data_IF_901420869882
#
_entry.id   IF_901420869882
#
_cell.length_a   1.000
_cell.length_b   1.000
_cell.length_c   1.000
_cell.angle_alpha   90.00
_cell.angle_beta   90.00
_cell.angle_gamma   90.00
#
_symmetry.space_group_name_H-M   'P 1'
#
loop_
_entity.id
_entity.type
_entity.pdbx_description
1 polymer ?
#
# COMPACT_ATOMS: atom_id res chain seq x y z
N UNK A 1 23.01 -14.46 -73.16
CA UNK A 1 21.96 -14.26 -71.86
C UNK A 1 21.33 -15.00 -71.68
N UNK A 2 22.64 -15.58 -70.07
CA UNK A 2 22.45 -16.67 -70.00
C UNK A 2 21.26 -16.93 -68.51
N UNK A 3 20.50 -17.67 -68.53
CA UNK A 3 19.06 -18.32 -67.49
C UNK A 3 20.14 -19.77 -66.78
N UNK A 4 21.59 -19.07 -66.20
CA UNK A 4 22.01 -19.85 -65.04
C UNK A 4 22.02 -18.83 -63.91
N UNK A 5 20.73 -19.10 -63.40
CA UNK A 5 20.95 -18.92 -61.63
C UNK A 5 19.48 -18.92 -61.03
N UNK A 6 18.85 -20.55 -61.91
CA UNK A 6 17.57 -21.14 -60.93
C UNK A 6 18.26 -22.48 -60.31
N UNK A 7 18.15 -22.73 -59.01
CA UNK A 7 19.06 -23.55 -58.32
C UNK A 7 20.15 -23.36 -57.79
N UNK A 8 20.32 -21.99 -56.67
CA UNK A 8 21.40 -22.02 -55.90
C UNK A 8 21.29 -21.11 -54.78
N UNK A 9 20.20 -20.52 -54.36
CA UNK A 9 19.75 -19.98 -53.15
C UNK A 9 18.54 -20.10 -51.90
N UNK A 10 18.50 -21.44 -52.15
CA UNK A 10 17.08 -21.73 -51.75
C UNK A 10 17.72 -21.74 -49.96
N UNK A 11 18.95 -21.64 -49.16
CA UNK A 11 19.69 -21.58 -47.82
C UNK A 11 20.62 -20.83 -48.05
N UNK A 12 20.33 -19.54 -46.87
CA UNK A 12 21.37 -18.51 -46.71
C UNK A 12 20.77 -16.98 -47.22
N UNK A 13 19.45 -16.32 -46.63
CA UNK A 13 19.13 -15.88 -45.82
C UNK A 13 17.97 -15.59 -44.88
N UNK A 14 18.12 -15.83 -43.98
CA UNK A 14 17.64 -15.73 -42.57
C UNK A 14 16.69 -14.65 -42.49
N UNK A 15 15.58 -14.31 -42.73
CA UNK A 15 14.84 -13.26 -42.75
C UNK A 15 15.22 -13.13 -41.15
N UNK A 16 16.04 -12.62 -40.13
CA UNK A 16 16.04 -12.08 -39.20
C UNK A 16 14.52 -11.63 -38.58
N UNK A 17 14.21 -12.13 -38.17
CA UNK A 17 12.86 -11.15 -37.01
C UNK A 17 13.70 -10.44 -35.86
N UNK A 18 14.06 -9.42 -36.72
CA UNK A 18 14.37 -8.08 -35.89
C UNK A 18 13.21 -7.95 -34.89
N UNK A 19 12.82 -8.95 -34.03
CA UNK A 19 12.10 -9.26 -32.47
C UNK A 19 12.23 -6.93 -32.34
N UNK A 20 11.28 -6.13 -32.62
CA UNK A 20 11.27 -4.96 -32.20
C UNK A 20 11.31 -5.38 -30.38
N UNK A 21 12.32 -5.17 -29.64
CA UNK A 21 12.76 -5.52 -28.40
C UNK A 21 11.95 -4.35 -27.90
N UNK A 22 10.38 -4.34 -27.52
CA UNK A 22 9.72 -3.64 -26.82
C UNK A 22 10.35 -3.45 -25.98
N UNK A 23 10.89 -2.69 -25.22
CA UNK A 23 11.51 -2.68 -24.00
C UNK A 23 10.23 -2.79 -22.96
N UNK A 24 10.62 -3.85 -21.51
CA UNK A 24 9.56 -3.90 -20.80
C UNK A 24 9.33 -2.52 -20.32
N UNK A 25 7.92 -2.32 -20.22
CA UNK A 25 7.24 -1.10 -19.92
C UNK A 25 7.86 -0.34 -18.90
N UNK A 26 8.33 0.68 -19.18
CA UNK A 26 8.52 1.59 -18.38
C UNK A 26 8.15 1.29 -16.93
N UNK A 27 8.85 0.79 -15.86
CA UNK A 27 8.12 0.72 -14.71
C UNK A 27 7.76 1.76 -14.18
N UNK A 28 7.08 2.03 -13.08
CA UNK A 28 6.53 3.56 -12.43
C UNK A 28 7.95 4.45 -12.61
N UNK A 29 7.82 5.43 -13.17
CA UNK A 29 9.00 6.46 -13.22
C UNK A 29 9.11 6.80 -11.58
N UNK A 30 10.51 6.17 -10.96
CA UNK A 30 11.46 6.25 -9.31
C UNK A 30 10.65 7.67 -8.94
N UNK A 31 9.71 7.35 -8.46
CA UNK A 31 9.70 8.55 -7.96
C UNK A 31 10.07 9.16 -6.35
N UNK A 32 11.77 9.41 -6.53
CA UNK A 32 12.65 9.72 -6.01
C UNK A 32 12.06 11.02 -4.61
N UNK A 33 11.77 11.11 -3.56
CA UNK A 33 11.62 12.19 -2.82
C UNK A 33 12.65 13.11 -2.66
N UNK A 34 11.98 13.71 -2.94
CA UNK A 34 13.44 15.59 -3.32
C UNK A 34 13.39 15.47 -1.89
N UNK A 35 13.35 14.87 -0.78
CA UNK A 35 13.58 15.20 0.32
C UNK A 35 15.37 14.92 0.49
N UNK A 36 16.35 15.54 0.61
CA UNK A 36 17.75 15.47 1.18
C UNK A 36 18.20 14.58 1.69
N UNK A 37 17.41 13.68 2.97
CA UNK A 37 17.79 12.76 3.70
C UNK A 37 16.84 11.29 3.32
N UNK A 38 15.71 11.63 2.65
CA UNK A 38 15.89 10.17 2.28
C UNK A 38 16.40 9.60 1.08
N UNK A 39 17.23 10.53 0.66
CA UNK A 39 18.64 9.78 -0.41
C UNK A 39 19.60 8.95 0.21
N UNK A 40 19.36 8.66 1.72
CA UNK A 40 20.69 7.89 2.48
C UNK A 40 19.34 6.96 3.58
N UNK A 41 18.67 6.09 3.17
CA UNK A 41 17.91 5.44 3.72
C UNK A 41 17.60 4.40 5.46
N UNK A 42 18.95 4.59 5.41
CA UNK A 42 19.62 4.01 5.96
C UNK A 42 19.11 3.27 7.36
N UNK A 43 18.40 4.48 7.98
CA UNK A 43 17.48 4.89 9.11
C UNK A 43 16.56 3.89 8.52
N UNK A 44 15.69 3.58 7.70
CA UNK A 44 14.59 2.77 7.56
C UNK A 44 15.11 1.17 7.64
N UNK A 45 16.36 1.15 6.80
CA UNK A 45 16.62 -0.17 6.79
C UNK A 45 16.46 -0.73 8.63
N UNK A 46 17.60 0.02 9.12
CA UNK A 46 17.97 -0.47 10.53
C UNK A 46 16.48 -0.68 11.50
N UNK A 47 15.78 0.12 11.39
CA UNK A 47 14.74 0.20 12.03
C UNK A 47 14.15 -1.07 11.88
N UNK A 48 13.57 -1.37 10.97
CA UNK A 48 13.02 -2.58 10.29
C UNK A 48 13.85 -3.83 10.58
N UNK A 49 15.55 -3.88 10.43
CA UNK A 49 15.51 -4.86 10.69
C UNK A 49 15.51 -5.33 12.74
N UNK A 50 15.57 -4.16 13.07
CA UNK A 50 15.58 -4.28 14.70
C UNK A 50 13.95 -4.77 14.89
N UNK A 51 12.94 -4.15 14.19
CA UNK A 51 11.26 -4.59 14.10
C UNK A 51 11.20 -6.02 13.53
N UNK A 52 11.90 -6.52 12.50
CA UNK A 52 12.07 -7.92 12.49
C UNK A 52 12.48 -8.83 13.54
N UNK A 53 13.69 -8.40 13.73
CA UNK A 53 14.03 -9.71 14.95
C UNK A 53 12.94 -9.91 16.03
N UNK A 54 11.83 -9.28 16.37
CA UNK A 54 11.09 -9.40 16.97
C UNK A 54 10.13 -10.51 16.59
N UNK A 55 9.76 -10.73 15.52
CA UNK A 55 9.90 -11.82 14.84
C UNK A 55 10.34 -13.08 14.60
N UNK A 56 11.15 -12.74 14.92
CA UNK A 56 12.52 -13.96 14.73
C UNK A 56 12.90 -14.11 13.39
N UNK A 57 12.87 -12.92 12.52
CA UNK A 57 13.24 -12.80 11.13
C UNK A 57 14.26 -11.66 11.23
N UNK A 58 15.66 -12.79 10.91
CA UNK A 58 16.76 -12.36 10.86
C UNK A 58 16.98 -11.69 9.15
N UNK A 59 17.42 -9.88 9.00
CA UNK A 59 17.74 -9.96 7.98
C UNK A 59 19.50 -9.58 7.69
N UNK A 60 20.04 -9.54 6.52
CA UNK A 60 21.65 -9.05 6.34
C UNK A 60 21.80 -7.81 6.53
N UNK A 61 23.18 -7.62 6.56
CA UNK A 61 23.60 -5.95 6.96
C UNK A 61 23.09 -4.70 6.12
N UNK A 62 22.25 -5.20 4.76
CA UNK A 62 22.07 -4.41 3.22
C UNK A 62 20.47 -4.73 2.72
N UNK A 63 20.13 -5.75 3.46
CA UNK A 63 18.52 -5.91 2.48
C UNK A 63 17.53 -6.61 3.85
N UNK A 64 16.37 -5.90 3.24
CA UNK A 64 15.23 -6.80 4.19
C UNK A 64 14.86 -8.30 3.15
N UNK A 65 14.34 -9.02 4.69
CA UNK A 65 14.09 -10.38 3.94
C UNK A 65 12.81 -10.33 3.20
N UNK A 66 12.04 -11.49 2.26
CA UNK A 66 10.97 -11.00 1.88
C UNK A 66 9.89 -10.93 3.01
N UNK A 67 8.79 -10.10 2.20
CA UNK A 67 8.05 -9.75 3.11
C UNK A 67 7.09 -11.30 3.57
N UNK A 68 7.10 -11.80 2.50
CA UNK A 68 5.79 -13.07 2.52
C UNK A 68 6.54 -14.14 4.62
N UNK A 69 7.70 -13.82 5.17
CA UNK A 69 8.03 -14.02 6.41
C UNK A 69 7.35 -13.10 7.18
N UNK A 70 7.08 -12.12 7.14
CA UNK A 70 6.46 -11.32 8.13
C UNK A 70 4.81 -11.30 7.78
N UNK A 71 4.26 -11.59 7.04
CA UNK A 71 3.13 -11.68 6.62
C UNK A 71 2.43 -13.31 7.22
N UNK A 72 2.99 -14.00 7.38
CA UNK A 72 2.82 -15.53 8.08
C UNK A 72 2.46 -14.99 9.51
N UNK A 73 4.26 -14.23 10.15
CA UNK A 73 3.63 -13.75 11.44
C UNK A 73 2.69 -12.63 11.81
N UNK A 74 2.36 -11.99 11.25
CA UNK A 74 1.71 -10.55 11.65
C UNK A 74 0.15 -11.24 11.38
N UNK A 75 -0.21 -12.46 10.74
CA UNK A 75 -1.09 -13.03 10.88
C UNK A 75 -1.31 -14.37 12.04
N UNK A 76 -0.72 -14.22 12.38
CA UNK A 76 -0.64 -15.13 13.72
C UNK A 76 -1.07 -14.57 15.02
N UNK A 77 -0.94 -13.50 14.99
CA UNK A 77 -0.68 -12.46 16.23
C UNK A 77 -1.80 -11.55 16.18
N UNK A 78 -2.28 -11.36 18.14
CA UNK A 78 -3.10 -10.52 18.10
C UNK A 78 -2.57 -8.91 17.48
N UNK A 79 -3.49 -8.00 16.99
CA UNK A 79 -3.57 -6.19 16.33
C UNK A 79 -2.65 -5.68 17.71
N UNK A 80 -3.24 -6.16 19.12
CA UNK A 80 -2.45 -5.56 20.19
C UNK A 80 -1.15 -5.50 20.40
N UNK A 81 -0.69 -6.41 20.47
CA UNK A 81 0.73 -7.07 20.52
C UNK A 81 1.44 -6.26 19.17
N UNK A 82 1.00 -6.52 18.05
CA UNK A 82 1.45 -5.85 16.72
C UNK A 82 1.75 -4.43 16.66
N UNK A 83 0.62 -3.72 17.26
CA UNK A 83 0.78 -2.06 17.42
C UNK A 83 1.42 -1.88 18.48
N UNK A 84 1.86 -2.51 19.71
CA UNK A 84 2.83 -2.58 20.30
C UNK A 84 4.27 -2.44 20.11
N UNK A 85 4.34 -3.23 18.62
CA UNK A 85 5.60 -3.53 18.16
C UNK A 85 5.83 -3.05 17.16
N UNK A 86 4.72 -2.09 16.44
CA UNK A 86 4.48 -1.15 15.55
C UNK A 86 4.93 0.34 16.07
N UNK A 87 4.57 0.27 17.49
CA UNK A 87 4.40 1.58 18.15
C UNK A 87 6.10 2.09 18.49
N UNK A 88 6.63 0.93 18.44
CA UNK A 88 8.43 1.25 18.98
C UNK A 88 9.19 1.20 17.36
N UNK A 89 8.44 0.47 16.30
CA UNK A 89 9.37 0.75 15.11
C UNK A 89 8.85 2.28 14.34
N UNK A 90 8.11 2.62 14.86
CA UNK A 90 7.60 4.78 14.75
C UNK A 90 8.60 5.60 15.44
N UNK A 91 8.86 4.55 16.85
CA UNK A 91 9.96 5.52 17.21
C UNK A 91 11.28 5.69 16.99
N UNK A 92 11.32 4.83 16.69
CA UNK A 92 12.89 4.55 15.86
C UNK A 92 12.84 5.18 14.51
N UNK A 93 12.00 5.34 13.39
CA UNK A 93 11.84 5.94 12.64
C UNK A 93 11.86 7.31 12.52
N UNK A 94 10.69 8.05 13.71
CA UNK A 94 10.95 9.45 13.56
C UNK A 94 10.65 10.27 12.72
N UNK A 95 10.73 11.00 12.44
CA UNK A 95 10.73 12.10 11.32
C UNK A 95 10.60 11.11 9.66
N UNK A 96 11.41 10.35 9.69
CA UNK A 96 11.38 9.28 8.64
C UNK A 96 10.09 8.74 7.98
N UNK A 97 9.53 8.32 9.27
CA UNK A 97 8.42 7.63 9.13
C UNK A 97 7.35 8.28 8.21
N UNK A 98 7.29 9.86 8.13
CA UNK A 98 6.08 10.47 7.41
C UNK A 98 6.81 10.70 6.26
N UNK A 99 8.35 11.20 5.66
CA UNK A 99 8.54 12.07 4.84
C UNK A 99 9.37 10.55 3.85
N UNK A 100 9.69 9.89 4.23
CA UNK A 100 10.37 8.89 3.48
C UNK A 100 10.13 7.13 3.42
N UNK A 101 9.33 7.28 3.87
CA UNK A 101 8.11 5.72 4.10
C UNK A 101 7.32 5.75 2.39
N UNK A 102 8.11 5.13 1.56
CA UNK A 102 7.74 4.95 -0.02
C UNK A 102 8.31 3.91 -0.54
N UNK A 103 7.42 3.49 -1.67
CA UNK A 103 7.86 2.43 -2.62
C UNK A 103 9.74 2.74 -2.91
N UNK A 104 10.05 3.64 -3.92
CA UNK A 104 11.98 3.85 -3.74
C UNK A 104 12.54 3.78 -3.01
N UNK A 105 11.99 4.01 -1.36
CA UNK A 105 13.15 4.01 -0.10
C UNK A 105 13.19 2.24 -0.23
N UNK A 106 11.67 1.76 -0.16
CA UNK A 106 11.85 0.43 -0.02
C UNK A 106 12.67 -0.44 -0.85
N UNK A 107 12.51 -0.10 -2.81
CA UNK A 107 13.39 -0.95 -3.70
C UNK A 107 14.71 -0.55 -3.22
N UNK A 108 15.65 0.27 -2.28
CA UNK A 108 16.99 0.00 -1.90
C UNK A 108 17.16 -1.02 -1.57
N UNK A 109 16.38 -1.45 -0.38
CA UNK A 109 16.48 -2.64 0.36
C UNK A 109 16.10 -4.03 0.12
N UNK A 110 15.04 -4.26 -0.61
CA UNK A 110 14.66 -5.40 -1.44
C UNK A 110 14.90 -5.61 -2.60
N UNK A 111 16.49 -5.26 -2.77
CA UNK A 111 16.95 -5.54 -4.53
C UNK A 111 17.18 -6.67 -5.32
N UNK A 112 15.71 -7.99 -4.36
CA UNK A 112 16.98 -9.65 -4.10
C UNK A 112 15.80 -9.97 -5.53
N UNK A 113 16.63 -10.95 -6.44
CA UNK A 113 16.33 -11.82 -7.51
C UNK A 113 14.91 -11.00 -8.40
N UNK A 114 14.83 -10.23 -8.88
CA UNK A 114 14.03 -9.74 -9.71
C UNK A 114 12.64 -9.09 -9.37
N UNK A 115 11.90 -9.47 -7.95
CA UNK A 115 10.47 -9.15 -7.25
C UNK A 115 10.96 -7.61 -6.97
N UNK A 116 11.71 -6.53 -7.01
CA UNK A 116 11.90 -5.60 -5.90
C UNK A 116 10.34 -4.29 -6.50
N UNK A 117 9.82 -4.87 -6.82
CA UNK A 117 8.89 -3.90 -6.77
C UNK A 117 7.79 -4.64 -5.86
N UNK A 118 7.25 -5.63 -6.12
CA UNK A 118 6.53 -6.24 -5.04
C UNK A 118 6.66 -6.23 -3.82
N UNK A 119 7.75 -7.04 -3.31
CA UNK A 119 8.64 -6.67 -1.83
C UNK A 119 7.97 -5.54 -1.35
N UNK A 120 8.77 -4.19 -2.60
CA UNK A 120 9.12 -2.44 -1.77
C UNK A 120 7.95 -2.44 -1.71
N UNK A 121 6.24 -2.93 -2.37
CA UNK A 121 4.90 -2.40 -2.26
C UNK A 121 4.50 -3.02 -0.86
N UNK A 122 4.82 -4.30 -1.29
CA UNK A 122 4.34 -4.99 0.12
C UNK A 122 4.70 -4.33 1.61
N UNK A 123 6.25 -4.00 2.19
CA UNK A 123 6.47 -3.15 3.04
C UNK A 123 5.78 -1.43 3.15
N UNK A 124 5.70 -0.79 2.06
CA UNK A 124 4.83 0.40 1.95
C UNK A 124 3.17 0.32 2.54
N UNK A 125 2.67 -0.92 2.04
CA UNK A 125 1.38 -1.61 1.86
C UNK A 125 0.92 -1.74 3.30
N UNK A 126 2.17 -2.33 4.16
CA UNK A 126 1.85 -2.92 5.59
C UNK A 126 2.33 -2.36 6.36
N UNK A 127 3.11 -0.83 6.44
CA UNK A 127 3.13 0.22 6.85
C UNK A 127 1.93 1.07 7.36
N UNK A 128 1.69 1.12 5.57
CA UNK A 128 0.35 2.07 6.08
C UNK A 128 -0.87 1.72 6.67
N UNK A 129 -0.89 0.28 6.19
CA UNK A 129 -1.85 -0.37 7.09
C UNK A 129 -1.79 -0.10 8.70
N UNK A 130 -0.84 -0.61 8.86
CA UNK A 130 -0.26 -0.05 10.95
C UNK A 130 -0.22 1.23 11.44
N UNK A 131 0.21 1.81 9.75
CA UNK A 131 0.20 3.42 10.58
C UNK A 131 -1.51 3.48 10.72
N UNK A 132 -2.46 3.58 10.17
CA UNK A 132 -3.47 3.36 10.44
C UNK A 132 -4.73 2.63 11.64
N UNK A 133 -4.02 1.10 11.32
CA UNK A 133 -4.82 0.37 12.12
C UNK A 133 -4.23 0.73 14.07
N UNK A 134 -3.03 1.05 14.09
CA UNK A 134 -2.55 1.15 15.18
C UNK A 134 -2.33 2.65 15.70
N UNK A 135 -2.82 3.94 14.98
CA UNK A 135 -2.89 4.74 15.05
C UNK A 135 -4.63 5.40 15.27
N UNK A 136 -5.40 5.94 14.26
CA UNK A 136 -6.39 6.67 14.27
C UNK A 136 -7.35 5.78 13.84
N UNK A 137 -7.25 4.59 13.20
CA UNK A 137 -8.10 3.53 12.95
C UNK A 137 -8.52 2.43 14.34
N UNK A 138 -7.32 2.72 15.49
CA UNK A 138 -7.32 1.33 16.55
C UNK A 138 -8.80 1.16 17.04
N UNK A 139 -9.61 2.18 17.81
CA UNK A 139 -11.00 1.90 18.11
C UNK A 139 -11.73 1.00 17.25
N UNK A 140 -11.60 1.40 15.93
CA UNK A 140 -12.68 0.67 15.00
C UNK A 140 -12.03 -0.59 14.72
N UNK A 141 -10.89 -1.20 14.46
CA UNK A 141 -9.91 -1.91 14.71
C UNK A 141 -10.50 -3.09 15.29
N UNK A 142 -10.17 -2.74 16.78
CA UNK A 142 -10.35 -3.10 18.01
C UNK A 142 -11.50 -3.72 18.57
N UNK A 143 -12.37 -2.42 17.89
CA UNK A 143 -14.21 -2.98 18.59
C UNK A 143 -14.93 -4.21 16.73
N UNK A 144 -14.09 -4.51 15.96
CA UNK A 144 -14.00 -5.09 15.06
C UNK A 144 -13.52 -6.22 14.65
N UNK A 145 -12.43 -6.08 15.09
CA UNK A 145 -11.08 -7.51 15.12
C UNK A 145 -11.95 -8.80 14.72
N UNK A 146 -12.43 -9.41 15.50
CA UNK A 146 -13.00 -10.41 14.70
C UNK A 146 -13.28 -10.96 13.48
N UNK A 147 -14.25 -10.40 13.50
CA UNK A 147 -14.87 -10.06 12.17
C UNK A 147 -13.72 -9.34 11.30
N UNK A 148 -12.85 -8.79 11.19
CA UNK A 148 -11.76 -8.04 9.88
C UNK A 148 -10.89 -9.24 10.06
N UNK A 149 -10.37 -9.90 11.06
CA UNK A 149 -9.45 -11.01 10.89
C UNK A 149 -9.85 -11.69 10.06
N UNK A 150 -11.05 -12.24 10.39
CA UNK A 150 -11.55 -13.27 9.38
C UNK A 150 -11.23 -12.85 8.05
N UNK A 151 -12.10 -11.58 8.06
CA UNK A 151 -12.23 -11.02 6.26
C UNK A 151 -11.36 -11.37 5.52
N UNK A 152 -10.24 -10.38 6.55
CA UNK A 152 -8.91 -10.37 5.94
C UNK A 152 -7.90 -11.78 5.45
N UNK A 153 -8.19 -12.79 6.56
CA UNK A 153 -7.82 -14.18 6.34
C UNK A 153 -7.95 -14.40 4.79
N UNK A 154 -10.01 -14.50 4.75
CA UNK A 154 -10.39 -14.74 3.17
C UNK A 154 -9.42 -13.71 1.95
N UNK A 155 -9.73 -12.53 2.33
CA UNK A 155 -8.96 -11.97 1.40
C UNK A 155 -8.31 -10.72 1.95
N UNK A 156 -7.49 -10.24 2.14
CA UNK A 156 -6.52 -9.24 2.23
C UNK A 156 -6.96 -7.49 1.54
N UNK A 157 -7.14 -6.91 2.58
CA UNK A 157 -7.48 -5.28 2.46
C UNK A 157 -6.81 -5.17 0.43
N UNK A 158 -5.59 -5.00 1.08
CA UNK A 158 -5.03 -5.03 -0.52
C UNK A 158 -5.19 -5.35 -1.95
N UNK A 159 -5.61 -6.94 -1.98
CA UNK A 159 -6.30 -8.20 -2.83
C UNK A 159 -8.03 -7.08 -3.29
N UNK A 160 -8.46 -7.24 -1.95
CA UNK A 160 -9.84 -6.42 -1.98
C UNK A 160 -10.01 -4.86 -2.80
N UNK A 161 -8.97 -4.14 -2.17
CA UNK A 161 -8.71 -2.80 -3.17
C UNK A 161 -8.57 -3.06 -5.02
N UNK A 162 -7.90 -3.76 -4.69
CA UNK A 162 -7.22 -4.24 -5.91
C UNK A 162 -8.74 -5.01 -6.92
N UNK A 163 -9.62 -5.43 -6.32
CA UNK A 163 -10.93 -6.10 -7.15
C UNK A 163 -11.88 -4.72 -7.05
N UNK A 164 -11.78 -3.92 -5.91
CA UNK A 164 -12.63 -2.88 -6.42
C UNK A 164 -12.08 -1.53 -7.32
N UNK A 165 -10.71 -1.70 -7.79
CA UNK A 165 -10.40 -1.11 -8.72
C UNK A 165 -10.96 -1.19 -9.88
N UNK A 166 -12.42 0.67 -10.03
CA UNK A 166 -12.79 0.36 -11.61
C UNK A 166 -11.76 0.62 -12.93
N UNK A 167 -12.00 0.14 -13.80
CA UNK A 167 -11.54 0.47 -15.39
C UNK A 167 -11.92 2.18 -15.40
N UNK A 168 -11.31 3.32 -15.02
CA UNK A 168 -11.57 4.42 -15.31
C UNK A 168 -10.44 5.33 -15.53
N UNK A 169 -10.32 6.16 -16.55
CA UNK A 169 -8.96 6.92 -16.70
C UNK A 169 -8.16 7.75 -15.85
N UNK A 170 -9.25 8.39 -14.65
CA UNK A 170 -8.65 9.21 -13.96
C UNK A 170 -8.04 8.12 -13.07
N UNK A 171 -7.02 8.89 -11.99
CA UNK A 171 -6.66 7.75 -11.06
C UNK A 171 -7.31 8.06 -9.57
N UNK A 172 -7.28 9.86 -9.33
CA UNK A 172 -8.52 9.82 -8.43
C UNK A 172 -9.98 9.60 -8.65
N UNK A 173 -10.49 9.24 -9.29
CA UNK A 173 -12.37 8.36 -9.14
C UNK A 173 -11.66 7.25 -9.67
N UNK A 174 -10.49 6.87 -9.75
CA UNK A 174 -10.18 5.56 -9.47
C UNK A 174 -10.43 5.25 -8.06
N UNK A 175 -9.63 5.49 -7.39
CA UNK A 175 -9.25 5.64 -6.10
C UNK A 175 -10.47 5.82 -5.36
N UNK A 176 -11.07 6.86 -5.35
CA UNK A 176 -11.90 7.15 -4.70
C UNK A 176 -13.19 6.26 -4.48
N UNK A 177 -13.67 5.60 -6.14
CA UNK A 177 -14.76 4.52 -6.09
C UNK A 177 -14.16 2.92 -5.16
N UNK A 178 -12.69 3.18 -5.65
CA UNK A 178 -12.12 1.96 -4.87
C UNK A 178 -12.21 1.73 -3.13
N UNK A 179 -11.91 3.10 -2.35
CA UNK A 179 -12.45 2.89 -1.16
C UNK A 179 -13.44 3.02 -0.88
N UNK A 180 -14.52 3.63 -1.35
CA UNK A 180 -15.72 3.41 -1.41
C UNK A 180 -16.63 1.99 -1.28
N UNK A 181 -15.88 1.22 -2.42
CA UNK A 181 -16.29 -0.19 -2.94
C UNK A 181 -15.50 -1.01 -2.00
N UNK A 182 -14.35 -0.52 -0.89
CA UNK A 182 -14.22 -1.73 0.38
C UNK A 182 -14.77 -1.33 1.47
N UNK A 183 -15.67 -0.04 1.58
CA UNK A 183 -16.20 0.58 2.90
C UNK A 183 -17.58 -0.37 2.93
N UNK A 184 -18.31 -0.40 1.42
CA UNK A 184 -19.46 -0.94 1.38
C UNK A 184 -19.09 -2.23 1.25
N UNK A 185 -18.41 -2.89 0.99
CA UNK A 185 -17.51 -4.39 1.02
C UNK A 185 -17.52 -5.07 2.78
N UNK A 186 -17.69 -4.29 3.48
CA UNK A 186 -16.67 -4.54 4.41
C UNK A 186 -17.84 -3.99 5.69
N UNK A 187 -18.61 -3.09 5.36
CA UNK A 187 -20.09 -2.69 6.18
C UNK A 187 -21.15 -3.72 5.82
N UNK A 188 -21.10 -4.49 4.61
CA UNK A 188 -22.14 -5.45 4.67
C UNK A 188 -21.62 -6.72 5.08
N UNK A 189 -20.56 -7.72 5.01
CA UNK A 189 -19.67 -8.77 5.85
C UNK A 189 -19.54 -8.43 7.33
N UNK A 190 -19.12 -7.23 7.90
CA UNK A 190 -18.88 -7.23 9.21
C UNK A 190 -20.16 -5.81 9.75
N UNK A 191 -20.03 -5.04 9.86
CA UNK A 191 -20.26 -3.35 9.98
C UNK A 191 -20.06 -2.06 9.87
N UNK A 192 -20.39 -1.51 9.74
CA UNK A 192 -20.38 0.20 8.99
C UNK A 192 -19.51 0.44 9.73
N UNK A 193 -18.77 0.29 10.79
CA UNK A 193 -17.84 1.07 11.18
C UNK A 193 -16.48 0.35 11.12
N UNK A 194 -16.80 -1.41 10.81
CA UNK A 194 -15.53 -2.14 10.05
C UNK A 194 -15.13 -1.60 8.82
N UNK A 195 -16.86 -1.07 8.21
CA UNK A 195 -16.36 -0.38 6.35
C UNK A 195 -15.46 0.71 6.75
N UNK A 196 -15.87 1.60 7.45
CA UNK A 196 -15.23 2.99 8.02
C UNK A 196 -12.96 2.57 8.18
N UNK A 197 -13.21 1.32 8.92
CA UNK A 197 -11.70 1.21 9.08
C UNK A 197 -11.23 0.87 8.46
N UNK A 198 -11.34 -0.14 7.26
CA UNK A 198 -10.75 -0.92 6.14
C UNK A 198 -10.72 -0.04 4.92
N UNK A 199 -12.21 1.51 4.83
CA UNK A 199 -11.79 2.46 3.81
C UNK A 199 -10.39 3.36 4.28
N UNK A 200 -10.94 3.78 5.72
CA UNK A 200 -9.54 4.05 6.15
C UNK A 200 -8.50 3.51 5.57
N UNK A 201 -8.01 2.75 6.12
CA UNK A 201 -6.73 1.87 5.98
C UNK A 201 -6.33 1.42 4.21
N UNK A 202 -7.28 1.72 3.75
CA UNK A 202 -6.66 1.83 2.21
C UNK A 202 -6.45 2.98 1.31
N UNK A 203 -7.18 4.09 2.39
CA UNK A 203 -7.13 5.69 1.79
C UNK A 203 -5.33 5.97 2.62
N UNK A 204 -5.48 5.31 3.45
CA UNK A 204 -3.53 5.51 4.11
C UNK A 204 -2.89 5.05 3.39
N UNK A 205 -3.39 3.48 2.95
CA UNK A 205 -2.05 3.17 1.59
C UNK A 205 -2.35 3.93 0.19
N UNK A 206 -3.05 4.02 0.25
CA UNK A 206 -3.52 5.39 -0.84
C UNK A 206 -2.30 6.47 -1.34
N UNK A 207 -2.82 6.89 0.17
CA UNK A 207 -1.57 8.30 1.02
C UNK A 207 -0.17 7.56 0.67
N UNK A 208 0.50 7.07 0.82
CA UNK A 208 1.53 6.52 1.14
C UNK A 208 2.11 5.60 -0.48
N UNK A 209 1.33 5.28 -1.28
CA UNK A 209 1.45 5.26 -2.63
C UNK A 209 2.08 6.10 -3.49
N UNK A 210 1.66 7.52 -3.28
CA UNK A 210 1.39 9.00 -3.96
C UNK A 210 1.40 8.90 -5.08
N UNK A 211 0.18 7.99 -4.90
CA UNK A 211 -0.30 8.05 -6.52
C UNK A 211 -1.34 9.10 -7.19
N UNK A 212 -2.31 9.42 -6.07
CA UNK A 212 -3.47 10.57 -6.28
C UNK A 212 -2.90 11.66 -5.20
N UNK A 213 -3.44 12.84 -5.75
CA UNK A 213 -3.08 14.49 -5.23
C UNK A 213 -3.81 14.26 -4.12
N UNK A 214 -3.63 15.24 -3.46
CA UNK A 214 -3.96 15.35 -1.78
C UNK A 214 -5.56 15.91 -1.62
N UNK A 215 -5.97 16.81 -2.63
CA UNK A 215 -7.40 16.41 -2.78
C UNK A 215 -7.97 15.48 -2.96
N UNK A 216 -7.57 14.53 -3.54
CA UNK A 216 -8.13 13.38 -3.53
C UNK A 216 -8.24 12.12 -1.95
N UNK A 217 -6.84 12.66 -2.19
CA UNK A 217 -6.79 11.90 -0.58
C UNK A 217 -7.89 12.89 0.83
N UNK A 218 -8.18 13.72 0.90
CA UNK A 218 -9.35 14.41 1.46
C UNK A 218 -10.85 13.99 0.90
N UNK A 219 -10.79 13.82 -0.27
CA UNK A 219 -12.60 13.53 -0.62
C UNK A 219 -12.84 12.13 -0.02
N UNK A 220 -11.25 11.19 -0.03
CA UNK A 220 -11.60 9.42 0.25
C UNK A 220 -11.61 9.73 1.60
N UNK A 221 -11.17 10.74 2.30
CA UNK A 221 -11.25 10.31 3.99
C UNK A 221 -12.65 10.99 4.04
N UNK A 222 -12.97 11.71 3.46
CA UNK A 222 -15.03 12.24 3.94
C UNK A 222 -15.49 10.70 3.58
N UNK A 223 -15.42 10.17 2.33
CA UNK A 223 -16.06 8.94 1.97
C UNK A 223 -16.46 8.10 3.37
N UNK A 224 -14.49 7.73 3.97
CA UNK A 224 -14.20 6.92 4.75
C UNK A 224 -15.52 7.29 6.20
N UNK A 225 -15.85 8.28 6.37
CA UNK A 225 -16.08 8.91 7.91
C UNK A 225 -17.05 8.15 7.80
N UNK A 226 -17.31 7.40 9.00
CA UNK A 226 -18.58 6.87 8.94
C UNK A 226 -19.66 7.76 9.68
N UNK A 227 -20.91 7.56 9.82
CA UNK A 227 -22.09 8.24 10.30
C UNK A 227 -21.60 9.09 11.63
N UNK A 228 -21.29 8.22 12.43
CA UNK A 228 -21.28 8.93 13.79
C UNK A 228 -19.83 10.00 13.83
N UNK A 229 -19.43 10.06 13.12
CA UNK A 229 -18.51 11.30 12.66
C UNK A 229 -19.44 12.80 12.23
N UNK A 230 -20.42 12.40 11.14
CA UNK A 230 -21.36 13.82 10.91
C UNK A 230 -22.28 13.77 11.88
N UNK A 231 -22.94 12.97 12.50
CA UNK A 231 -24.01 13.05 13.31
C UNK A 231 -23.31 13.85 14.99
N UNK A 232 -21.56 13.76 14.90
CA UNK A 232 -21.20 14.49 15.97
C UNK A 232 -20.57 16.25 15.62
N UNK A 233 -20.41 16.23 14.31
CA UNK A 233 -20.61 17.66 13.57
C UNK A 233 -22.25 18.18 13.46
N UNK A 234 -23.07 17.24 13.16
CA UNK A 234 -24.22 18.02 13.43
C UNK A 234 -24.92 18.02 14.57
N UNK A 235 -24.42 17.53 15.33
CA UNK A 235 -24.95 17.78 17.06
C UNK A 235 -23.79 18.96 17.54
N UNK A 236 -22.86 19.25 17.19
CA UNK A 236 -22.26 20.76 17.44
C UNK A 236 -22.50 21.96 16.43
N UNK A 237 -22.99 21.50 15.48
CA UNK A 237 -23.59 22.59 14.77
C UNK A 237 -24.71 22.70 15.36
N UNK A 238 -25.98 21.98 15.80
CA UNK A 238 -27.04 22.20 16.06
C UNK A 238 -26.93 23.15 17.85
N UNK A 239 -25.82 22.33 18.41
CA UNK A 239 -25.29 23.50 19.55
C UNK A 239 -25.05 24.48 19.70
N UNK A 240 -24.58 25.20 18.70
CA UNK A 240 -24.02 26.21 18.31
C UNK A 240 -24.82 26.83 18.28
N UNK A 241 -25.66 26.68 16.88
CA UNK A 241 -27.07 27.23 16.45
C UNK A 241 -27.93 27.57 17.98
N UNK A 242 -28.15 26.87 18.47
CA UNK A 242 -29.29 26.95 20.36
C UNK A 242 -28.38 28.22 21.23
N UNK A 243 -27.09 28.24 21.25
CA UNK A 243 -26.75 29.70 21.75
C UNK A 243 -26.11 30.43 21.02
N UNK A 244 -26.15 30.91 19.76
CA UNK A 244 -27.17 31.66 19.33
C UNK A 244 -27.74 32.43 18.73
N UNK A 245 -29.18 32.21 19.45
CA UNK A 245 -30.43 32.63 19.52
C UNK A 245 -30.81 33.15 20.88
#
# INVERSE_FOLDING_TARGET
MDVVAVVAAVLLLSTTHAQIVVPPPAGPQKRYSNEPYCTTPQTVHDCYVTYLEKYGIHSGPYYLPGYDRLDVQLKTMPLLNICRDFDELMVCLRMVAYDCISIPVFERFTQWYGKVNEEAVAYVQNHAFFEYACGAGKPLFLANHDCLSRAFNVQPLTQRINTCLPADPDMCTRAILAVECVKESLASQCSPDAGAAACGAATNIAQRAQEVTPMCIQEMNLRCSGAAALASIASVFAFVCLFLF
#
